data_IF_962023257072
#
_entry.id   IF_962023257072
#
_cell.length_a   1.000
_cell.length_b   1.000
_cell.length_c   1.000
_cell.angle_alpha   90.00
_cell.angle_beta   90.00
_cell.angle_gamma   90.00
#
_symmetry.space_group_name_H-M   'P 1'
#
loop_
_entity.id
_entity.type
_entity.pdbx_description
1 polymer ?
#
# COMPACT_ATOMS: atom_id res chain seq x y z
N UNK A 1 -8.92 33.38 -6.24
CA UNK A 1 -8.14 32.92 -7.52
C UNK A 1 -8.81 31.41 -6.75
N UNK A 2 -9.56 30.61 -7.53
CA UNK A 2 -9.29 29.32 -7.47
C UNK A 2 -8.10 28.45 -8.00
N UNK A 3 -7.09 28.01 -6.96
CA UNK A 3 -6.15 27.13 -7.58
C UNK A 3 -6.43 25.91 -8.03
N UNK A 4 -6.01 25.47 -8.76
CA UNK A 4 -6.45 24.30 -10.19
C UNK A 4 -6.24 22.73 -8.88
N UNK A 5 -6.88 21.80 -8.64
CA UNK A 5 -6.73 20.90 -7.86
C UNK A 5 -5.48 20.24 -7.82
N UNK A 6 -4.74 20.11 -9.46
CA UNK A 6 -3.27 19.28 -9.42
C UNK A 6 -2.52 20.38 -9.17
N UNK A 7 -2.86 21.62 -8.88
CA UNK A 7 -1.55 22.81 -8.40
C UNK A 7 -1.94 22.60 -7.43
N UNK A 8 -2.52 22.27 -6.27
CA UNK A 8 -3.01 22.56 -4.78
C UNK A 8 -2.13 21.19 -4.28
N UNK A 9 -2.65 19.95 -4.53
CA UNK A 9 -1.75 18.75 -4.80
C UNK A 9 -0.26 18.59 -4.73
N UNK A 10 -0.11 19.20 -5.93
CA UNK A 10 1.34 19.66 -6.52
C UNK A 10 1.91 19.93 -4.99
N UNK A 11 1.77 21.06 -5.03
CA UNK A 11 1.87 22.16 -3.60
C UNK A 11 2.51 21.13 -1.98
N UNK A 12 0.91 20.55 -2.33
CA UNK A 12 0.93 19.95 -0.69
C UNK A 12 1.96 18.69 -0.77
N UNK A 13 2.24 18.28 -1.62
CA UNK A 13 3.48 16.96 -1.82
C UNK A 13 4.56 17.57 -2.03
N UNK A 14 4.80 18.71 -2.40
CA UNK A 14 6.28 18.87 -2.20
C UNK A 14 6.63 19.33 -0.92
N UNK A 15 5.69 19.99 0.06
CA UNK A 15 5.75 19.99 1.17
C UNK A 15 5.67 19.00 2.52
N UNK A 16 4.94 18.53 2.19
CA UNK A 16 4.22 17.06 3.10
C UNK A 16 4.58 15.94 2.84
N UNK A 17 4.76 15.50 1.67
CA UNK A 17 4.90 14.30 0.67
C UNK A 17 3.71 13.64 0.22
N UNK A 18 3.73 12.79 0.41
CA UNK A 18 2.81 11.40 -0.96
C UNK A 18 1.59 11.12 0.38
N UNK A 19 1.95 11.49 2.03
CA UNK A 19 1.36 11.19 3.08
C UNK A 19 -0.17 11.75 3.42
N UNK A 20 -0.17 13.22 2.87
CA UNK A 20 -1.46 13.92 2.97
C UNK A 20 -2.55 13.32 1.70
N UNK A 21 -2.22 12.63 0.89
CA UNK A 21 -3.06 12.01 -0.31
C UNK A 21 -3.91 11.15 0.20
N UNK A 22 -5.62 11.32 0.04
CA UNK A 22 -6.23 10.50 0.33
C UNK A 22 -6.37 8.89 -0.43
N UNK A 23 -5.22 9.27 -1.49
CA UNK A 23 -5.49 8.06 -2.68
C UNK A 23 -3.75 8.08 -2.88
N UNK A 24 -3.16 7.46 -1.83
CA UNK A 24 -1.69 6.96 -2.13
C UNK A 24 -1.23 6.16 -3.05
N UNK A 25 -0.31 6.78 -4.10
CA UNK A 25 -0.19 6.34 -5.23
C UNK A 25 0.33 4.95 -4.86
N UNK A 26 0.54 4.43 -6.11
CA UNK A 26 0.86 2.89 -6.26
C UNK A 26 2.52 2.82 -6.76
N UNK A 27 3.44 3.44 -5.46
CA UNK A 27 4.68 3.42 -5.38
C UNK A 27 5.28 2.29 -4.59
N UNK A 28 6.53 2.08 -5.16
CA UNK A 28 7.17 0.60 -4.56
C UNK A 28 7.11 0.25 -3.36
N UNK A 29 7.34 1.27 -2.25
CA UNK A 29 6.78 1.61 -0.87
C UNK A 29 5.12 1.22 -0.64
N UNK A 30 4.50 1.81 -1.23
CA UNK A 30 2.93 1.66 -0.79
C UNK A 30 2.78 -0.30 -1.53
N UNK A 31 3.27 -0.19 -2.87
CA UNK A 31 2.89 -1.90 -2.86
C UNK A 31 3.85 -3.05 -2.08
N UNK A 32 4.66 -2.87 -1.18
CA UNK A 32 5.15 -3.57 -0.15
C UNK A 32 3.99 -3.61 0.84
N UNK A 33 3.33 -2.35 1.29
CA UNK A 33 2.55 -2.12 2.47
C UNK A 33 1.07 -3.59 1.85
N UNK A 34 0.68 -2.59 0.64
CA UNK A 34 0.11 -3.83 0.61
C UNK A 34 -0.26 -5.60 0.01
N UNK A 35 1.08 -5.69 -0.21
CA UNK A 35 1.48 -6.87 -0.70
C UNK A 35 1.33 -7.67 0.78
N UNK A 36 1.29 -7.25 2.07
CA UNK A 36 1.67 -7.76 3.00
C UNK A 36 1.05 -8.29 3.44
N UNK A 37 -0.39 -8.25 3.45
CA UNK A 37 -1.85 -8.78 4.14
C UNK A 37 -1.81 -10.29 3.02
N UNK A 38 -1.60 -9.96 2.05
CA UNK A 38 -1.51 -11.37 0.89
C UNK A 38 -0.78 -11.98 0.93
N UNK A 39 0.61 -11.72 1.31
CA UNK A 39 1.73 -12.56 1.81
C UNK A 39 1.46 -13.33 2.94
N UNK A 40 0.89 -13.01 3.77
CA UNK A 40 0.84 -13.54 5.52
C UNK A 40 -0.43 -14.21 5.27
N UNK A 41 -1.73 -14.02 4.37
CA UNK A 41 -2.50 -15.46 3.63
C UNK A 41 -2.01 -16.55 3.35
N UNK A 42 -1.57 -16.29 2.39
CA UNK A 42 -0.61 -17.10 1.66
C UNK A 42 0.62 -18.05 2.68
N UNK A 43 0.87 -17.36 2.94
CA UNK A 43 2.14 -18.03 4.57
C UNK A 43 0.87 -18.90 5.42
N UNK A 44 0.37 -18.63 6.38
CA UNK A 44 -1.09 -19.29 6.68
C UNK A 44 -1.37 -20.41 6.02
N UNK A 45 -1.92 -20.19 4.90
CA UNK A 45 -2.62 -21.21 3.95
C UNK A 45 -1.35 -22.58 3.68
N UNK A 46 -0.23 -22.02 3.39
CA UNK A 46 0.92 -23.02 3.35
C UNK A 46 1.60 -23.64 4.81
N UNK A 47 1.49 -23.01 5.87
CA UNK A 47 1.52 -23.74 6.75
C UNK A 47 0.68 -24.81 7.12
N UNK A 48 -0.85 -24.50 6.88
CA UNK A 48 -2.03 -25.59 7.23
C UNK A 48 -1.69 -26.69 6.53
N UNK A 49 -1.42 -26.20 5.16
CA UNK A 49 -1.64 -27.09 4.09
C UNK A 49 0.09 -28.14 4.54
N UNK A 50 1.21 -27.92 4.89
CA UNK A 50 2.36 -28.78 5.46
C UNK A 50 1.57 -29.27 6.33
N UNK A 51 0.78 -28.94 7.54
CA UNK A 51 0.37 -29.49 9.04
C UNK A 51 -0.51 -30.70 8.84
N UNK A 52 -1.69 -30.59 8.07
CA UNK A 52 -1.88 -31.39 7.47
C UNK A 52 -1.87 -32.69 6.78
N UNK A 53 -0.81 -32.16 5.60
CA UNK A 53 -0.20 -33.26 4.69
C UNK A 53 0.79 -34.12 5.99
N UNK A 54 1.12 -33.91 7.07
CA UNK A 54 1.98 -34.50 7.92
C UNK A 54 1.29 -35.45 8.72
N UNK A 55 -0.02 -34.95 9.06
CA UNK A 55 -0.95 -36.20 9.59
C UNK A 55 -1.76 -37.14 8.51
#
# INVERSE_FOLDING_TARGET
EGKNEVEIIGWMTERYGDFVRYNPPLTGQTLVLWALPVVLLLLMALILWRVRAKR
#
